data_IF_010232637485
#
_entry.id   IF_010232637485
#
_cell.length_a   1.000
_cell.length_b   1.000
_cell.length_c   1.000
_cell.angle_alpha   90.00
_cell.angle_beta   90.00
_cell.angle_gamma   90.00
#
_symmetry.space_group_name_H-M   'P 1'
#
loop_
_entity.id
_entity.type
_entity.pdbx_description
1 polymer ?
#
# COMPACT_ATOMS: atom_id res chain seq x y z
N UNK A 1 56.83 -47.66 30.19
CA UNK A 1 56.48 -46.75 30.93
C UNK A 1 57.22 -45.93 31.54
N UNK A 2 57.63 -44.54 31.13
CA UNK A 2 58.36 -43.37 31.94
C UNK A 2 58.02 -42.40 31.47
N UNK A 3 57.19 -41.19 32.61
CA UNK A 3 57.31 -40.51 32.69
C UNK A 3 57.96 -39.09 33.13
N UNK A 4 58.89 -38.37 32.49
CA UNK A 4 59.29 -37.05 33.36
C UNK A 4 59.36 -35.86 32.51
N UNK A 5 59.31 -34.64 32.96
CA UNK A 5 59.19 -33.24 32.24
C UNK A 5 60.88 -33.18 32.70
N UNK A 6 61.97 -32.67 32.03
CA UNK A 6 62.78 -31.54 32.01
C UNK A 6 62.47 -30.42 31.12
N UNK A 7 62.43 -28.99 31.89
CA UNK A 7 62.46 -27.56 31.53
C UNK A 7 63.31 -26.50 30.93
N UNK A 8 62.88 -25.71 30.34
CA UNK A 8 63.78 -24.59 29.96
C UNK A 8 64.87 -25.07 28.37
N UNK A 9 65.71 -23.98 28.11
CA UNK A 9 65.43 -22.42 28.02
C UNK A 9 65.45 -21.84 27.36
N UNK A 10 64.58 -20.74 26.50
CA UNK A 10 64.86 -19.39 25.54
C UNK A 10 65.78 -19.46 25.14
N UNK A 11 66.21 -18.56 23.62
CA UNK A 11 65.97 -17.67 22.90
C UNK A 11 65.65 -17.52 21.53
N UNK A 12 65.52 -16.44 20.58
CA UNK A 12 65.78 -15.26 21.10
C UNK A 12 65.01 -14.51 19.52
N UNK A 13 65.14 -13.23 19.86
CA UNK A 13 64.00 -12.88 18.77
C UNK A 13 64.36 -12.45 16.94
N UNK A 14 62.71 -11.73 16.00
CA UNK A 14 63.50 -11.03 15.00
C UNK A 14 61.96 -9.48 15.12
N UNK A 15 62.44 -8.55 15.31
CA UNK A 15 61.76 -7.54 15.08
C UNK A 15 61.97 -5.97 14.60
N UNK A 16 61.26 -5.65 13.54
CA UNK A 16 61.10 -3.96 12.88
C UNK A 16 62.05 -3.74 12.91
N UNK A 17 62.35 -3.09 11.34
CA UNK A 17 62.23 -2.06 11.16
C UNK A 17 62.56 -2.06 9.71
N UNK A 18 62.16 -0.95 8.49
CA UNK A 18 61.08 0.32 9.00
C UNK A 18 60.99 1.32 7.81
N UNK A 19 60.02 1.77 6.67
CA UNK A 19 60.53 3.07 5.96
C UNK A 19 59.30 2.70 4.85
N UNK A 20 58.60 3.87 5.41
CA UNK A 20 57.81 5.17 4.15
C UNK A 20 57.39 4.49 2.60
N UNK A 21 55.71 4.63 2.33
CA UNK A 21 55.37 5.98 1.99
C UNK A 21 53.94 5.62 2.24
N UNK A 22 53.71 7.01 2.30
CA UNK A 22 52.32 7.55 1.55
C UNK A 22 51.06 7.24 1.44
N UNK A 23 50.19 7.65 2.37
CA UNK A 23 48.28 8.54 2.12
C UNK A 23 47.53 7.81 0.86
N UNK A 24 46.50 6.72 1.21
CA UNK A 24 45.29 6.99 1.38
C UNK A 24 44.39 6.76 2.25
N UNK A 25 43.79 7.53 2.30
CA UNK A 25 42.04 7.88 3.43
C UNK A 25 41.54 7.15 1.99
N UNK A 26 40.93 6.02 2.04
CA UNK A 26 40.18 5.25 1.35
C UNK A 26 38.73 5.26 1.81
N UNK A 27 38.41 6.60 1.48
CA UNK A 27 36.75 7.11 1.91
C UNK A 27 36.26 5.83 1.69
N UNK A 28 35.45 5.17 2.05
CA UNK A 28 34.65 3.77 1.79
C UNK A 28 33.34 4.97 1.48
N UNK A 29 33.47 5.24 0.11
CA UNK A 29 32.13 5.59 -0.70
C UNK A 29 31.03 4.57 -0.24
N UNK A 30 29.91 4.87 0.65
CA UNK A 30 29.08 4.17 0.58
C UNK A 30 28.12 3.94 -0.93
N UNK A 31 28.00 3.02 -0.99
CA UNK A 31 27.77 2.66 -2.40
C UNK A 31 26.49 2.20 -1.54
N UNK A 32 25.38 3.30 -2.51
CA UNK A 32 23.79 3.61 -2.33
C UNK A 32 23.45 2.11 -2.94
N UNK A 33 22.65 1.57 -2.13
CA UNK A 33 21.93 0.31 -2.29
C UNK A 33 20.83 0.96 -2.87
N UNK A 34 20.52 0.58 -4.13
CA UNK A 34 19.63 1.04 -5.17
C UNK A 34 19.12 -0.75 -5.22
N UNK A 35 17.50 -0.79 -5.28
CA UNK A 35 16.62 -1.92 -6.13
C UNK A 35 16.86 -1.96 -7.46
N UNK A 36 17.04 -3.57 -7.97
CA UNK A 36 17.03 -3.63 -9.40
C UNK A 36 15.48 -3.22 -9.67
N UNK A 37 15.34 -3.10 -11.21
CA UNK A 37 14.02 -3.50 -12.22
C UNK A 37 13.09 -4.64 -11.30
N UNK A 38 11.92 -4.44 -11.08
CA UNK A 38 11.17 -5.81 -10.08
C UNK A 38 10.96 -7.10 -11.32
N UNK A 39 11.32 -6.89 -12.18
CA UNK A 39 11.24 -7.67 -12.95
C UNK A 39 13.01 -9.08 -13.31
N UNK A 40 13.50 -7.89 -12.50
CA UNK A 40 15.03 -8.63 -11.97
C UNK A 40 14.81 -9.28 -10.71
N UNK A 41 13.84 -9.26 -9.74
CA UNK A 41 13.73 -9.43 -8.67
C UNK A 41 12.64 -11.18 -8.45
N UNK A 42 13.45 -12.15 -8.10
CA UNK A 42 12.42 -13.41 -8.35
C UNK A 42 11.87 -13.71 -6.62
N UNK A 43 10.81 -12.92 -6.72
CA UNK A 43 9.80 -13.40 -5.86
C UNK A 43 9.23 -14.63 -5.71
N UNK A 44 9.13 -14.98 -4.63
CA UNK A 44 8.10 -16.42 -4.40
C UNK A 44 6.94 -16.48 -4.82
N UNK A 45 6.75 -16.48 -6.27
CA UNK A 45 5.47 -16.23 -6.60
C UNK A 45 4.68 -17.07 -6.26
N UNK A 46 4.79 -18.58 -5.89
CA UNK A 46 4.03 -19.87 -5.43
C UNK A 46 3.20 -19.13 -3.86
N UNK A 47 3.84 -17.85 -4.03
CA UNK A 47 3.42 -17.74 -2.25
C UNK A 47 2.19 -16.74 -2.33
N UNK A 48 2.48 -15.60 -3.67
CA UNK A 48 1.39 -14.61 -3.21
C UNK A 48 0.27 -14.77 -2.89
N UNK A 49 -0.26 -15.72 -3.46
CA UNK A 49 -1.94 -16.33 -3.88
C UNK A 49 -2.05 -17.59 -2.90
N UNK A 50 -1.34 -17.74 -1.85
CA UNK A 50 -1.19 -18.46 -0.95
C UNK A 50 -0.82 -18.10 0.70
N UNK A 51 -0.33 -16.53 0.57
CA UNK A 51 0.10 -15.67 1.87
C UNK A 51 -1.49 -16.28 2.78
N UNK A 52 -1.54 -16.93 3.81
CA UNK A 52 -2.90 -16.29 4.81
C UNK A 52 -2.31 -15.67 5.57
N UNK A 53 -2.20 -14.72 5.53
CA UNK A 53 -1.82 -13.32 6.45
C UNK A 53 -3.05 -13.07 7.57
N UNK A 54 -2.50 -12.47 8.45
CA UNK A 54 -3.61 -12.54 9.12
C UNK A 54 -4.19 -10.70 9.17
N UNK A 55 -3.56 -9.82 8.69
CA UNK A 55 -3.75 -8.55 8.01
C UNK A 55 -3.74 -8.51 6.52
N UNK A 56 -3.56 -7.55 5.38
CA UNK A 56 -3.03 -6.75 4.36
C UNK A 56 -1.88 -7.50 3.87
N UNK A 57 -2.21 -7.44 2.48
CA UNK A 57 -0.81 -7.57 1.41
C UNK A 57 -0.02 -6.11 1.92
N UNK A 58 1.05 -6.10 1.62
CA UNK A 58 2.10 -4.90 1.46
C UNK A 58 3.41 -5.70 0.73
N UNK A 59 4.35 -5.05 0.05
CA UNK A 59 5.30 -5.00 -0.13
C UNK A 59 6.63 -5.47 0.40
N UNK A 60 7.76 -6.08 0.10
CA UNK A 60 9.25 -6.14 0.75
C UNK A 60 9.82 -5.05 0.42
N UNK A 61 10.99 -5.25 1.48
CA UNK A 61 12.33 -3.81 0.81
C UNK A 61 11.89 -3.06 -0.09
N UNK A 62 12.30 -3.92 -1.26
CA UNK A 62 12.41 -3.36 -2.66
C UNK A 62 11.20 -3.07 -3.50
N UNK A 63 10.09 -2.48 -3.03
CA UNK A 63 8.70 -2.43 -3.05
C UNK A 63 8.26 -3.74 -4.02
N UNK A 64 9.11 -4.66 -4.93
CA UNK A 64 8.81 -5.24 -5.43
C UNK A 64 7.68 -6.91 -4.96
N UNK A 65 7.88 -7.69 -4.07
CA UNK A 65 7.39 -8.84 -3.75
C UNK A 65 6.36 -8.76 -2.93
N UNK A 66 5.61 -9.71 -2.55
CA UNK A 66 4.25 -9.28 -2.07
C UNK A 66 4.73 -10.35 -0.52
N UNK A 67 4.21 -9.35 0.69
CA UNK A 67 4.30 -9.89 1.97
C UNK A 67 3.01 -9.43 2.65
N UNK A 68 3.51 -10.28 4.27
CA UNK A 68 2.00 -9.71 4.92
C UNK A 68 2.51 -8.42 5.88
N UNK A 69 1.71 -7.52 5.62
CA UNK A 69 1.26 -6.40 6.64
C UNK A 69 1.91 -7.02 8.41
N UNK A 70 1.95 -5.64 8.98
CA UNK A 70 2.17 -5.64 10.38
C UNK A 70 1.19 -5.24 11.16
N UNK A 71 0.51 -6.21 12.04
CA UNK A 71 -0.63 -5.68 12.65
C UNK A 71 -0.54 -4.71 13.60
N UNK A 72 -1.54 -3.78 14.04
CA UNK A 72 -1.01 -2.89 15.46
C UNK A 72 -0.69 -4.05 16.65
N UNK A 73 0.45 -3.10 17.26
CA UNK A 73 1.53 -3.78 18.41
C UNK A 73 2.73 -4.16 17.95
N UNK A 74 2.47 -4.54 16.43
CA UNK A 74 3.50 -5.55 16.09
C UNK A 74 5.28 -4.63 15.71
N UNK A 75 6.49 -5.12 15.25
CA UNK A 75 7.19 -3.81 15.11
C UNK A 75 7.40 -3.88 13.52
N UNK A 76 8.05 -2.76 13.03
CA UNK A 76 7.64 -2.36 12.05
C UNK A 76 8.99 -1.39 11.47
N UNK A 77 9.40 -1.15 10.43
CA UNK A 77 10.74 0.30 10.04
C UNK A 77 11.64 -0.78 9.58
N UNK A 78 13.02 -0.37 10.58
CA UNK A 78 14.02 -0.04 10.34
C UNK A 78 14.97 0.06 8.73
N UNK A 79 15.86 0.21 8.67
CA UNK A 79 16.49 0.42 7.15
C UNK A 79 15.51 -0.21 6.22
N UNK A 80 15.35 0.81 5.35
CA UNK A 80 14.53 0.13 4.30
C UNK A 80 13.32 -0.60 4.15
N UNK A 81 12.57 -0.45 5.81
CA UNK A 81 11.47 -1.13 6.38
C UNK A 81 11.79 -2.72 6.31
N UNK A 82 12.99 -3.01 6.60
CA UNK A 82 13.42 -5.10 6.63
C UNK A 82 12.41 -5.67 7.75
N UNK A 83 12.21 -4.66 8.74
CA UNK A 83 11.32 -5.66 10.00
C UNK A 83 9.50 -5.38 9.26
N UNK A 84 9.54 -4.55 8.36
CA UNK A 84 8.06 -4.96 7.74
C UNK A 84 7.20 -3.45 7.86
N UNK A 85 6.16 -3.34 6.69
CA UNK A 85 5.26 -2.00 6.98
C UNK A 85 4.21 -2.79 7.66
N UNK A 86 3.51 -1.16 8.22
CA UNK A 86 2.20 -1.48 8.98
C UNK A 86 1.14 -1.88 7.84
N UNK A 87 -0.28 -2.43 8.19
CA UNK A 87 -1.71 -2.73 7.32
C UNK A 87 -2.16 -1.49 7.51
N UNK A 88 -2.98 -1.36 6.45
CA UNK A 88 -3.51 -0.59 6.31
C UNK A 88 -4.25 0.25 7.22
N UNK A 89 -4.57 1.67 7.40
CA UNK A 89 -5.13 2.70 8.96
C UNK A 89 -3.96 2.07 10.40
N UNK A 90 -2.79 1.93 9.90
CA UNK A 90 -1.73 1.95 10.55
C UNK A 90 -0.82 2.73 10.19
N UNK A 91 -0.01 2.98 11.07
CA UNK A 91 1.64 3.86 11.03
C UNK A 91 2.39 3.35 11.58
N UNK A 92 3.84 3.25 10.90
CA UNK A 92 5.11 3.24 12.34
C UNK A 92 5.68 3.32 12.68
N UNK A 93 5.39 3.93 14.59
CA UNK A 93 5.45 5.16 15.15
C UNK A 93 6.84 4.26 16.02
N UNK A 94 8.34 5.23 15.50
CA UNK A 94 9.01 5.07 15.95
C UNK A 94 9.55 5.24 17.54
N UNK A 95 10.15 4.77 18.57
CA UNK A 95 10.60 5.34 19.63
C UNK A 95 11.74 6.10 19.47
N UNK A 96 11.77 7.22 20.47
CA UNK A 96 12.92 8.07 20.56
C UNK A 96 14.10 7.68 21.30
N UNK A 97 14.92 7.11 20.25
CA UNK A 97 16.54 6.64 20.72
C UNK A 97 17.21 6.55 19.47
N UNK A 98 18.74 6.56 19.76
CA UNK A 98 19.57 7.56 18.72
C UNK A 98 20.02 6.51 17.72
N UNK A 99 20.39 7.16 16.65
CA UNK A 99 20.84 6.56 15.08
C UNK A 99 20.02 6.05 14.17
N UNK A 100 19.95 6.58 12.86
CA UNK A 100 19.03 6.96 12.21
C UNK A 100 18.96 5.39 11.19
N UNK A 101 20.03 4.54 11.44
CA UNK A 101 19.96 3.44 10.52
C UNK A 101 19.23 2.13 11.34
N UNK A 102 18.83 2.28 12.28
CA UNK A 102 18.08 1.14 12.90
C UNK A 102 16.82 1.14 13.58
N UNK A 103 16.30 2.82 13.61
CA UNK A 103 15.08 3.19 14.19
C UNK A 103 14.08 2.33 13.43
N UNK A 104 13.70 1.58 14.61
CA UNK A 104 12.79 0.44 14.80
C UNK A 104 11.23 1.03 15.73
N UNK A 105 10.23 0.71 14.97
CA UNK A 105 8.83 1.29 15.51
C UNK A 105 7.54 0.31 15.80
N UNK A 106 7.06 0.69 16.33
CA UNK A 106 5.81 -0.03 16.51
C UNK A 106 4.02 0.68 15.56
N UNK A 107 3.87 -0.68 15.35
CA UNK A 107 2.61 -0.10 14.73
C UNK A 107 1.24 0.03 15.60
N UNK A 108 0.69 1.28 14.85
CA UNK A 108 -0.13 2.01 16.01
C UNK A 108 -1.29 2.54 14.92
N UNK A 109 -2.55 2.17 15.33
CA UNK A 109 -3.77 2.72 14.86
C UNK A 109 -3.81 4.36 14.56
N UNK A 110 -3.51 4.98 13.31
CA UNK A 110 -4.21 6.33 13.08
C UNK A 110 -5.42 6.79 13.55
N UNK A 111 -5.11 7.19 14.56
CA UNK A 111 -6.73 7.63 15.46
C UNK A 111 -6.42 9.17 14.41
N UNK A 112 -6.90 8.86 13.11
CA UNK A 112 -6.84 10.19 12.18
C UNK A 112 -8.24 11.24 13.21
N UNK A 113 -7.37 11.81 14.39
CA UNK A 113 -8.73 13.20 14.11
C UNK A 113 -8.08 14.16 12.76
N UNK A 114 -8.80 13.48 12.08
CA UNK A 114 -9.22 14.30 10.88
C UNK A 114 -10.31 15.23 11.63
N UNK A 115 -9.95 17.04 11.75
CA UNK A 115 -10.69 17.73 12.38
C UNK A 115 -12.38 17.63 11.37
N UNK A 116 -13.38 17.18 11.53
CA UNK A 116 -14.31 17.04 10.40
C UNK A 116 -14.50 18.43 9.91
N UNK A 117 -14.40 19.57 10.64
CA UNK A 117 -14.48 21.01 9.99
C UNK A 117 -13.42 21.61 9.25
N UNK A 118 -12.55 20.03 8.84
CA UNK A 118 -11.51 20.49 7.54
C UNK A 118 -11.36 20.50 5.89
N UNK A 119 -12.50 19.09 6.25
CA UNK A 119 -13.06 18.49 4.75
C UNK A 119 -14.72 19.37 4.27
N UNK A 120 -14.50 19.49 3.22
CA UNK A 120 -16.16 19.55 2.70
C UNK A 120 -17.14 18.82 2.89
N UNK A 121 -18.27 19.11 3.19
CA UNK A 121 -19.49 18.17 3.21
C UNK A 121 -19.22 16.90 2.66
N UNK A 122 -20.14 16.17 3.13
CA UNK A 122 -20.43 14.70 2.51
C UNK A 122 -21.11 14.50 1.39
N UNK A 123 -19.89 13.84 0.49
CA UNK A 123 -21.20 13.73 -0.87
C UNK A 123 -22.35 12.84 -0.68
N UNK A 124 -23.46 13.36 -0.29
CA UNK A 124 -24.69 12.55 -0.43
C UNK A 124 -25.11 12.80 -1.45
N UNK A 125 -26.70 12.25 -1.71
CA UNK A 125 -27.22 12.22 -2.96
C UNK A 125 -28.27 13.45 -2.74
N UNK A 126 -28.72 13.77 -1.55
CA UNK A 126 -29.29 14.69 -1.21
C UNK A 126 -28.68 15.83 -1.47
N UNK A 127 -27.00 15.94 -0.70
CA UNK A 127 -26.52 17.40 -0.79
C UNK A 127 -26.32 17.64 -2.03
N UNK A 128 -26.01 16.64 -3.10
CA UNK A 128 -25.72 16.75 -4.48
C UNK A 128 -27.06 17.00 -5.97
N UNK A 129 -28.10 16.46 -5.39
CA UNK A 129 -29.02 17.02 -6.00
C UNK A 129 -29.61 18.52 -5.65
N UNK A 130 -29.15 18.96 -4.39
CA UNK A 130 -29.22 20.06 -4.13
C UNK A 130 -28.00 21.45 -4.39
N UNK A 131 -27.15 20.62 -4.90
CA UNK A 131 -25.58 21.71 -5.38
C UNK A 131 -24.98 20.62 -6.53
N UNK A 132 -25.73 20.21 -7.51
CA UNK A 132 -24.76 19.61 -8.72
C UNK A 132 -23.37 19.83 -8.91
N UNK A 133 -23.05 20.76 -9.08
CA UNK A 133 -21.38 21.53 -9.07
C UNK A 133 -20.85 21.86 -7.91
N UNK A 134 -21.51 21.26 -6.85
CA UNK A 134 -20.44 21.21 -5.06
C UNK A 134 -19.26 21.19 -5.47
N UNK A 135 -17.97 21.62 -4.54
CA UNK A 135 -17.03 20.12 -4.27
C UNK A 135 -17.74 19.87 -2.94
N UNK A 136 -17.48 18.28 -2.68
CA UNK A 136 -17.86 17.50 -1.38
C UNK A 136 -16.76 16.64 -1.42
N UNK A 137 -17.08 15.51 -0.49
CA UNK A 137 -16.15 15.02 0.48
C UNK A 137 -16.63 13.35 0.36
N UNK A 138 -15.93 12.63 -0.77
CA UNK A 138 -16.39 11.60 -1.06
C UNK A 138 -15.88 10.18 0.05
N UNK A 139 -15.59 10.34 1.02
CA UNK A 139 -15.22 9.63 2.41
C UNK A 139 -15.76 8.17 1.94
N UNK A 140 -17.08 8.00 2.15
CA UNK A 140 -17.74 6.71 2.40
C UNK A 140 -18.07 5.84 1.20
N UNK A 141 -17.97 7.03 -0.08
CA UNK A 141 -18.80 7.16 -1.53
C UNK A 141 -18.44 6.63 -2.59
N UNK A 142 -16.50 6.78 -2.24
CA UNK A 142 -15.43 7.35 -3.43
C UNK A 142 -15.32 5.09 -3.73
N UNK A 143 -15.20 4.94 -5.05
CA UNK A 143 -15.38 4.12 -6.05
C UNK A 143 -13.92 3.04 -5.71
N UNK A 144 -12.84 4.49 -5.22
CA UNK A 144 -11.62 4.62 -4.97
C UNK A 144 -10.92 5.50 -4.39
N UNK A 145 -10.22 4.82 -3.34
CA UNK A 145 -9.35 6.05 -2.54
C UNK A 145 -8.13 6.64 -3.00
N UNK A 146 -7.64 8.07 -3.39
CA UNK A 146 -6.44 8.27 -3.54
C UNK A 146 -5.49 8.31 -2.66
N UNK A 147 -4.69 8.37 -2.51
CA UNK A 147 -3.26 9.03 -1.27
C UNK A 147 -3.11 9.91 -1.51
N UNK A 148 -3.17 10.76 -2.52
CA UNK A 148 -3.35 12.74 -2.47
C UNK A 148 -3.96 13.20 -1.63
N UNK A 149 -5.56 12.65 -1.96
CA UNK A 149 -6.86 13.47 -1.14
C UNK A 149 -6.89 12.89 -0.01
N UNK A 150 -6.20 12.25 1.25
CA UNK A 150 -6.09 12.08 2.50
C UNK A 150 -7.78 10.87 2.49
N UNK A 151 -7.76 11.35 3.64
CA UNK A 151 -9.36 10.98 4.47
C UNK A 151 -10.67 11.74 3.69
N UNK A 152 -10.51 12.91 3.05
CA UNK A 152 -11.63 13.58 2.63
C UNK A 152 -12.23 12.88 1.33
N UNK A 153 -11.22 12.61 0.52
CA UNK A 153 -11.48 11.88 -0.81
C UNK A 153 -12.34 13.13 -1.55
N UNK A 154 -11.48 14.47 -1.96
CA UNK A 154 -12.57 15.51 -2.37
C UNK A 154 -12.59 15.20 -3.75
N UNK A 155 -14.21 15.63 -4.37
CA UNK A 155 -14.75 15.55 -5.59
C UNK A 155 -15.72 16.45 -5.94
N UNK A 156 -15.98 16.76 -7.27
CA UNK A 156 -17.32 17.27 -7.21
C UNK A 156 -18.82 16.60 -7.46
N UNK A 157 -19.70 16.90 -7.06
CA UNK A 157 -21.22 16.20 -7.43
C UNK A 157 -21.39 16.21 -8.45
N UNK A 158 -21.33 16.72 -9.79
CA UNK A 158 -21.28 16.59 -11.04
C UNK A 158 -20.37 15.14 -11.59
N UNK A 159 -19.39 14.39 -10.42
CA UNK A 159 -18.85 13.22 -10.93
C UNK A 159 -19.48 12.46 -9.60
N UNK A 160 -20.38 12.58 -9.29
CA UNK A 160 -21.31 11.68 -8.23
C UNK A 160 -22.52 11.17 -8.99
N UNK A 161 -22.58 9.35 -9.17
CA UNK A 161 -23.93 8.81 -9.86
C UNK A 161 -24.59 7.93 -9.46
N UNK A 162 -26.03 7.06 -9.84
CA UNK A 162 -26.29 6.06 -8.89
C UNK A 162 -26.21 4.93 -9.79
N UNK A 163 -25.17 4.15 -9.16
CA UNK A 163 -25.43 2.97 -10.13
C UNK A 163 -26.46 2.00 -10.02
N UNK A 164 -27.22 1.61 -10.85
CA UNK A 164 -28.10 0.61 -10.44
C UNK A 164 -28.00 -0.83 -11.08
N UNK A 165 -28.21 -1.80 -10.60
CA UNK A 165 -27.90 -3.42 -10.59
C UNK A 165 -28.61 -3.31 -12.46
N UNK A 166 -28.45 -4.56 -13.14
CA UNK A 166 -29.71 -4.58 -14.32
C UNK A 166 -30.16 -5.62 -13.60
N UNK A 167 -31.37 -5.68 -14.09
CA UNK A 167 -32.14 -6.59 -14.28
C UNK A 167 -32.27 -8.29 -14.04
N UNK A 168 -31.02 -8.49 -14.25
CA UNK A 168 -30.74 -10.14 -14.05
C UNK A 168 -30.36 -10.68 -13.34
N UNK A 169 -32.00 -11.02 -13.35
CA UNK A 169 -32.49 -11.72 -11.64
C UNK A 169 -31.50 -13.14 -11.72
N UNK A 170 -30.79 -13.69 -12.50
CA UNK A 170 -30.14 -14.98 -12.68
C UNK A 170 -28.99 -14.91 -11.18
N UNK A 171 -28.90 -15.77 -10.07
CA UNK A 171 -28.05 -16.10 -8.91
C UNK A 171 -27.47 -17.15 -9.28
N UNK A 172 -26.14 -17.34 -9.85
CA UNK A 172 -25.69 -18.32 -10.08
C UNK A 172 -24.80 -18.84 -9.14
N UNK A 173 -24.27 -20.08 -9.14
CA UNK A 173 -22.87 -20.87 -8.04
C UNK A 173 -21.91 -20.88 -8.81
N UNK A 174 -20.85 -20.55 -7.68
CA UNK A 174 -19.64 -20.00 -8.88
C UNK A 174 -18.76 -21.05 -9.38
N UNK A 175 -19.54 -22.46 -9.11
CA UNK A 175 -19.06 -23.57 -10.14
C UNK A 175 -19.82 -23.55 -11.34
N UNK A 176 -20.78 -22.77 -11.64
CA UNK A 176 -21.48 -23.34 -12.78
C UNK A 176 -21.18 -21.92 -13.91
N UNK A 177 -20.33 -22.28 -14.67
CA UNK A 177 -19.64 -21.74 -15.39
C UNK A 177 -20.81 -21.11 -16.99
N UNK A 178 -21.79 -21.98 -17.13
CA UNK A 178 -22.75 -22.01 -18.00
C UNK A 178 -23.68 -20.78 -17.33
N UNK A 179 -24.05 -20.86 -16.48
CA UNK A 179 -25.16 -19.98 -15.27
C UNK A 179 -23.88 -18.48 -15.09
N UNK A 180 -22.73 -18.92 -15.48
CA UNK A 180 -21.86 -17.06 -15.07
C UNK A 180 -21.60 -16.33 -16.32
N UNK A 181 -21.79 -17.40 -17.66
CA UNK A 181 -21.68 -16.67 -19.02
C UNK A 181 -22.83 -16.18 -19.52
N UNK A 182 -24.14 -17.00 -18.95
CA UNK A 182 -25.21 -16.35 -19.41
C UNK A 182 -25.73 -14.92 -18.32
N UNK A 183 -25.61 -14.94 -17.17
CA UNK A 183 -25.87 -13.51 -16.67
C UNK A 183 -24.61 -12.53 -17.27
N UNK A 184 -23.42 -12.70 -17.19
CA UNK A 184 -22.54 -11.97 -17.99
C UNK A 184 -23.22 -11.33 -19.35
N UNK A 185 -23.64 -12.21 -20.30
CA UNK A 185 -24.77 -11.77 -21.88
C UNK A 185 -25.54 -11.12 -20.99
N UNK A 186 -26.60 -11.08 -19.89
CA UNK A 186 -27.84 -10.47 -19.74
C UNK A 186 -26.90 -9.10 -18.81
N UNK A 187 -25.91 -9.17 -18.59
CA UNK A 187 -25.49 -7.78 -17.93
C UNK A 187 -24.93 -7.27 -18.78
N UNK A 188 -23.90 -7.64 -20.04
CA UNK A 188 -23.39 -6.57 -21.46
C UNK A 188 -24.44 -6.33 -22.43
N UNK A 189 -25.69 -7.13 -22.27
CA UNK A 189 -27.17 -6.72 -23.29
C UNK A 189 -27.20 -4.99 -22.34
N UNK A 190 -27.96 -5.28 -21.35
CA UNK A 190 -28.11 -4.05 -20.86
C UNK A 190 -26.91 -2.54 -20.66
N UNK A 191 -26.11 -3.14 -20.21
CA UNK A 191 -25.06 -2.00 -20.48
C UNK A 191 -25.03 -1.17 -21.73
N UNK A 192 -25.28 -2.38 -23.27
CA UNK A 192 -24.87 -1.67 -24.34
C UNK A 192 -26.02 -0.94 -24.97
N UNK A 193 -27.23 -1.69 -24.16
CA UNK A 193 -28.68 -0.94 -24.84
C UNK A 193 -28.64 0.46 -23.64
N UNK A 194 -28.41 0.40 -23.12
CA UNK A 194 -28.92 1.45 -21.82
C UNK A 194 -27.44 2.67 -21.49
N UNK A 195 -27.07 3.31 -22.60
CA UNK A 195 -26.02 4.70 -22.63
C UNK A 195 -26.30 5.42 -21.28
N UNK A 196 -27.84 5.39 -21.00
CA UNK A 196 -28.61 6.68 -19.81
C UNK A 196 -28.31 5.97 -18.70
N UNK A 197 -28.26 4.31 -18.10
CA UNK A 197 -28.75 4.17 -17.20
C UNK A 197 -26.85 4.01 -16.15
N UNK A 198 -25.71 4.09 -17.14
CA UNK A 198 -24.51 4.36 -16.54
C UNK A 198 -24.02 5.43 -15.61
N UNK A 199 -24.47 6.32 -16.53
CA UNK A 199 -23.66 7.55 -15.74
C UNK A 199 -24.76 8.90 -15.82
N UNK A 200 -26.34 8.59 -15.01
CA UNK A 200 -27.42 9.29 -15.47
C UNK A 200 -27.12 10.63 -14.58
N UNK A 201 -26.63 11.53 -15.09
CA UNK A 201 -26.45 13.04 -14.66
C UNK A 201 -28.18 13.74 -13.85
N UNK A 202 -28.76 13.30 -14.69
CA UNK A 202 -30.56 13.70 -14.21
C UNK A 202 -30.76 12.94 -12.98
N UNK A 203 -30.81 13.24 -11.68
CA UNK A 203 -31.20 12.51 -10.67
C UNK A 203 -32.30 12.17 -10.09
N UNK A 204 -33.40 12.03 -11.07
CA UNK A 204 -34.63 11.70 -11.30
C UNK A 204 -35.08 10.16 -10.61
N UNK A 205 -35.22 10.66 -9.32
CA UNK A 205 -36.28 9.48 -8.67
C UNK A 205 -36.69 8.29 -9.41
N UNK A 206 -35.65 7.19 -8.95
CA UNK A 206 -35.52 5.48 -8.51
C UNK A 206 -34.69 5.49 -7.89
N UNK A 207 -34.82 4.66 -6.49
CA UNK A 207 -34.21 4.70 -5.31
C UNK A 207 -33.10 2.98 -5.15
N UNK A 208 -33.20 2.47 -6.59
CA UNK A 208 -32.97 1.35 -6.54
C UNK A 208 -31.39 1.48 -6.91
N UNK A 209 -30.31 1.92 -6.38
CA UNK A 209 -28.84 1.80 -6.78
C UNK A 209 -27.72 2.45 -5.88
N UNK A 210 -26.94 1.95 -5.56
CA UNK A 210 -25.58 2.38 -5.13
C UNK A 210 -25.13 3.97 -5.53
N UNK A 211 -25.09 4.55 -4.43
CA UNK A 211 -24.49 6.20 -5.06
C UNK A 211 -22.79 6.04 -5.02
N UNK A 212 -21.83 6.42 -5.68
CA UNK A 212 -21.13 6.67 -5.85
C UNK A 212 -20.24 8.06 -6.10
N UNK A 213 -19.40 8.24 -6.14
CA UNK A 213 -18.71 9.23 -6.53
C UNK A 213 -17.10 8.99 -7.43
N UNK A 214 -16.93 9.11 -8.32
CA UNK A 214 -15.38 9.30 -8.96
C UNK A 214 -14.26 10.62 -8.85
N UNK A 215 -13.56 9.87 -8.13
CA UNK A 215 -12.41 11.16 -7.50
C UNK A 215 -11.37 10.96 -8.56
N UNK A 216 -11.19 12.32 -9.07
CA UNK A 216 -9.92 11.98 -10.04
C UNK A 216 -8.34 11.75 -9.74
N UNK A 217 -8.23 10.79 -10.27
CA UNK A 217 -6.57 10.33 -10.38
C UNK A 217 -5.73 11.65 -10.61
N UNK A 218 -5.12 11.92 -10.20
CA UNK A 218 -4.39 13.41 -10.84
C UNK A 218 -3.25 12.57 -11.75
N UNK A 219 -3.49 12.90 -13.12
CA UNK A 219 -2.25 12.55 -13.87
C UNK A 219 -0.79 13.73 -13.81
N UNK A 220 -0.32 13.19 -13.40
CA UNK A 220 1.41 13.69 -12.96
C UNK A 220 1.43 14.29 -14.47
N UNK A 221 1.17 15.64 -14.27
CA UNK A 221 1.76 16.55 -15.10
C UNK A 221 3.14 16.92 -14.98
N UNK A 222 4.04 16.47 -15.97
CA UNK A 222 5.04 16.34 -16.30
C UNK A 222 5.55 17.73 -17.13
N UNK A 223 6.28 18.75 -16.05
CA UNK A 223 6.72 20.13 -16.42
C UNK A 223 8.04 20.00 -17.00
#
# INVERSE_FOLDING_TARGET
>A
MLKMWILLFLCGPLGSLGSKEVMSGATRQLQVLHCPPCEQIHCSSRRALKLQCRGGLTTGVCGCCPTCARLEGETCGGAWDYLGKCDIGLVCVYQESETEAEQKGICKAVVEHVDPDSCNPECTRDYCHANPSAICSARSVSLENTACQGCCQHTSCSSCLTLRRPPCHHTCAPSDSTCLQHFGRCVHNHVRESSDWLCNSNMQSNNEGSFVCLVPLQSSSSK
#
